data_IF_204958403545
#
_entry.id   IF_204958403545
#
_cell.length_a   1.000
_cell.length_b   1.000
_cell.length_c   1.000
_cell.angle_alpha   90.00
_cell.angle_beta   90.00
_cell.angle_gamma   90.00
#
_symmetry.space_group_name_H-M   'P 1'
#
loop_
_entity.id
_entity.type
_entity.pdbx_description
1 polymer ?
#
# COMPACT_ATOMS: atom_id res chain seq x y z
N UNK A 1 25.61 55.53 4.28
CA UNK A 1 24.80 55.70 3.05
C UNK A 1 23.56 56.14 3.25
N UNK A 2 22.94 57.86 3.88
CA UNK A 2 23.58 58.77 3.89
C UNK A 2 23.12 59.29 2.57
N UNK A 3 22.09 60.25 1.87
CA UNK A 3 22.26 61.25 1.22
C UNK A 3 21.47 61.40 -0.47
N UNK A 4 20.69 62.38 -0.68
CA UNK A 4 20.58 63.62 -0.33
C UNK A 4 19.16 64.28 -0.44
N UNK A 5 18.51 65.61 -0.32
CA UNK A 5 17.98 66.03 -1.13
C UNK A 5 18.59 66.96 -2.09
N UNK A 6 17.54 67.46 -2.72
CA UNK A 6 17.26 69.00 -2.62
C UNK A 6 16.01 69.17 -3.65
N UNK A 7 15.34 70.74 -3.55
CA UNK A 7 15.94 71.70 -3.44
C UNK A 7 14.70 73.10 -3.96
N UNK A 8 14.27 73.66 -3.14
CA UNK A 8 13.57 74.71 -3.75
C UNK A 8 13.49 76.17 -4.74
N UNK A 9 12.36 76.75 -5.19
CA UNK A 9 12.30 77.67 -6.31
C UNK A 9 11.45 78.29 -5.82
N UNK A 10 11.71 79.82 -5.76
CA UNK A 10 10.04 80.60 -5.59
C UNK A 10 9.82 80.78 -7.01
N UNK A 11 8.46 81.66 -7.54
CA UNK A 11 8.24 83.50 -7.66
C UNK A 11 6.95 83.57 -8.66
N UNK A 12 6.62 84.66 -7.87
CA UNK A 12 5.62 85.81 -8.83
C UNK A 12 4.10 85.24 -9.40
N UNK A 13 3.10 85.86 -8.31
CA UNK A 13 2.36 86.72 -8.56
C UNK A 13 1.61 87.75 -9.78
N UNK A 14 0.38 87.13 -9.71
CA UNK A 14 -0.35 88.16 -10.34
C UNK A 14 -1.89 88.64 -10.00
N UNK A 15 -2.19 89.61 -9.59
CA UNK A 15 -3.39 90.19 -9.08
C UNK A 15 -4.48 90.16 -10.17
N UNK A 16 -5.50 89.48 -10.11
CA UNK A 16 -6.44 89.75 -10.69
C UNK A 16 -8.04 89.70 -9.71
N UNK A 17 -8.47 91.29 -9.80
CA UNK A 17 -9.71 91.62 -9.02
C UNK A 17 -11.24 91.06 -9.50
N UNK A 18 -11.66 90.91 -8.55
CA UNK A 18 -13.11 90.98 -8.80
C UNK A 18 -13.54 89.94 -9.47
N UNK A 19 -14.71 89.38 -8.67
CA UNK A 19 -16.15 88.95 -8.63
C UNK A 19 -16.23 88.55 -7.62
N UNK A 20 -16.71 88.76 -6.95
CA UNK A 20 -17.61 88.43 -5.73
C UNK A 20 -19.28 87.98 -5.60
N UNK A 21 -20.00 87.33 -6.45
CA UNK A 21 -21.32 86.23 -6.21
C UNK A 21 -21.65 86.40 -5.06
N UNK A 22 -22.69 86.52 -4.68
CA UNK A 22 -23.67 86.52 -3.62
C UNK A 22 -23.93 85.23 -2.99
N UNK A 23 -23.48 84.65 -2.35
CA UNK A 23 -23.58 83.35 -1.78
C UNK A 23 -24.87 83.05 -1.34
N UNK A 24 -25.62 82.95 -2.40
CA UNK A 24 -27.33 82.71 -1.66
C UNK A 24 -26.99 80.87 -1.68
N UNK A 25 -26.86 80.26 -0.75
CA UNK A 25 -27.45 78.70 -0.88
C UNK A 25 -27.05 77.75 -2.00
N UNK A 26 -25.47 76.80 -1.74
CA UNK A 26 -25.86 75.37 -1.83
C UNK A 26 -26.35 74.50 -1.02
N UNK A 27 -26.48 74.64 0.42
CA UNK A 27 -26.71 73.82 1.67
C UNK A 27 -27.40 72.44 1.21
N UNK A 28 -28.47 72.33 0.18
CA UNK A 28 -29.19 71.47 -0.06
C UNK A 28 -28.69 70.19 -1.05
N UNK A 29 -27.98 70.59 -2.11
CA UNK A 29 -27.28 69.73 -3.01
C UNK A 29 -26.44 69.16 -2.76
N UNK A 30 -25.62 70.25 -1.29
CA UNK A 30 -23.82 69.15 -0.79
C UNK A 30 -24.70 68.08 0.20
N UNK A 31 -25.75 68.17 0.58
CA UNK A 31 -26.59 67.51 1.70
C UNK A 31 -27.01 66.06 1.53
N UNK A 32 -27.67 66.14 -0.35
CA UNK A 32 -28.25 65.15 -1.14
C UNK A 32 -26.50 64.21 -1.39
N UNK A 33 -25.86 64.55 -2.19
CA UNK A 33 -24.53 64.02 -2.54
C UNK A 33 -23.97 62.88 -0.90
N UNK A 34 -23.80 64.15 -0.12
CA UNK A 34 -23.45 63.22 0.82
C UNK A 34 -24.28 62.19 1.36
N UNK A 35 -25.90 61.94 1.00
CA UNK A 35 -26.48 61.26 1.25
C UNK A 35 -26.47 60.21 0.31
N UNK A 36 -26.36 60.17 -0.67
CA UNK A 36 -25.58 59.40 -1.94
C UNK A 36 -24.64 58.81 -1.22
N UNK A 37 -23.74 59.38 -1.35
CA UNK A 37 -22.33 58.36 -0.75
C UNK A 37 -22.36 57.73 0.72
N UNK A 38 -23.09 58.00 1.76
CA UNK A 38 -23.55 57.08 2.58
C UNK A 38 -24.15 55.99 2.11
N UNK A 39 -24.96 56.45 1.64
CA UNK A 39 -25.92 55.12 0.78
C UNK A 39 -25.05 54.00 0.06
N UNK A 40 -24.35 54.01 -0.80
CA UNK A 40 -23.34 53.60 -1.56
C UNK A 40 -22.15 53.10 -0.83
N UNK A 41 -21.88 53.88 0.35
CA UNK A 41 -20.83 53.51 1.20
C UNK A 41 -21.45 51.83 1.69
N UNK A 42 -23.06 52.19 2.51
CA UNK A 42 -23.79 51.10 3.28
C UNK A 42 -23.86 49.85 2.48
N UNK A 43 -24.30 50.29 1.08
CA UNK A 43 -24.23 49.24 0.21
C UNK A 43 -22.88 48.09 -0.39
N UNK A 44 -21.78 49.07 -0.31
CA UNK A 44 -20.26 48.23 -0.55
C UNK A 44 -20.16 47.50 0.67
N UNK A 45 -20.46 47.80 2.25
CA UNK A 45 -20.20 47.24 3.08
C UNK A 45 -20.69 45.74 3.25
N UNK A 46 -22.01 46.13 3.08
CA UNK A 46 -22.84 45.21 2.98
C UNK A 46 -22.65 43.89 1.98
N UNK A 47 -22.31 44.57 0.68
CA UNK A 47 -22.02 43.29 -0.22
C UNK A 47 -20.75 42.75 0.70
N UNK A 48 -19.82 43.54 0.98
CA UNK A 48 -18.42 43.21 1.36
C UNK A 48 -18.92 41.73 2.42
N UNK A 49 -19.63 42.38 3.51
CA UNK A 49 -20.01 41.33 4.47
C UNK A 49 -20.79 39.87 3.74
N UNK A 50 -21.62 40.35 2.86
CA UNK A 50 -22.41 39.21 2.60
C UNK A 50 -21.63 38.44 2.00
N UNK A 51 -20.31 38.81 0.96
CA UNK A 51 -19.50 38.33 0.02
C UNK A 51 -18.68 37.38 1.00
N UNK A 52 -18.18 37.74 1.87
CA UNK A 52 -17.25 37.22 2.66
C UNK A 52 -18.12 35.96 3.59
N UNK A 53 -19.58 36.04 3.90
CA UNK A 53 -20.00 35.29 4.65
C UNK A 53 -20.63 33.99 3.27
N UNK A 54 -20.62 34.33 2.21
CA UNK A 54 -20.68 33.21 0.73
C UNK A 54 -19.29 32.96 0.58
N UNK A 55 -18.54 33.18 0.76
CA UNK A 55 -17.09 32.65 0.48
C UNK A 55 -17.03 31.49 1.54
N UNK A 56 -16.84 31.90 3.45
CA UNK A 56 -16.73 31.14 4.33
C UNK A 56 -18.01 29.63 4.14
N UNK A 57 -18.66 29.95 3.78
CA UNK A 57 -19.84 28.56 3.71
C UNK A 57 -19.17 28.06 2.04
N UNK A 58 -18.74 28.36 0.82
CA UNK A 58 -18.31 27.89 0.08
C UNK A 58 -16.68 26.71 0.14
N UNK A 59 -16.43 27.80 1.14
CA UNK A 59 -14.88 26.74 1.76
C UNK A 59 -15.14 25.58 2.42
N UNK A 60 -16.09 26.09 3.98
CA UNK A 60 -16.05 24.87 4.36
C UNK A 60 -17.19 24.07 3.75
N UNK A 61 -17.70 23.95 3.24
CA UNK A 61 -19.07 23.03 1.63
C UNK A 61 -17.48 22.24 0.77
N UNK A 62 -16.78 22.72 0.70
CA UNK A 62 -15.33 22.59 -0.32
C UNK A 62 -14.81 21.28 0.71
N UNK A 63 -14.50 21.92 1.99
CA UNK A 63 -13.87 21.23 2.59
C UNK A 63 -14.59 19.25 3.23
N UNK A 64 -16.00 19.89 3.49
CA UNK A 64 -16.74 18.83 3.81
C UNK A 64 -17.20 17.82 2.54
N UNK A 65 -16.70 18.17 1.74
CA UNK A 65 -16.97 17.43 0.24
C UNK A 65 -15.54 16.17 0.04
N UNK A 66 -14.41 17.36 0.50
CA UNK A 66 -12.90 16.61 0.49
C UNK A 66 -12.93 15.45 1.64
N UNK A 67 -13.32 15.82 2.63
CA UNK A 67 -13.23 14.45 3.84
C UNK A 67 -14.47 13.72 3.16
N UNK A 68 -15.70 13.64 2.62
CA UNK A 68 -16.55 12.99 2.18
C UNK A 68 -15.98 11.86 1.27
N UNK A 69 -15.56 12.47 0.24
CA UNK A 69 -14.47 11.40 -0.82
C UNK A 69 -13.32 10.87 0.00
N UNK A 70 -13.00 11.22 0.95
CA UNK A 70 -11.96 10.33 1.47
C UNK A 70 -12.41 9.26 1.91
N UNK A 71 -13.36 9.17 3.22
CA UNK A 71 -14.15 8.58 3.83
C UNK A 71 -14.73 7.35 3.13
N UNK A 72 -15.30 8.03 1.73
CA UNK A 72 -15.77 7.30 0.87
C UNK A 72 -14.89 6.28 -0.14
N UNK A 73 -13.46 6.82 -0.06
CA UNK A 73 -12.41 6.08 -0.76
C UNK A 73 -11.72 5.20 -0.08
N UNK A 74 -11.63 4.94 1.05
CA UNK A 74 -10.98 4.46 2.57
C UNK A 74 -12.04 3.71 2.79
N UNK A 75 -13.07 3.68 2.49
CA UNK A 75 -14.23 2.62 2.39
C UNK A 75 -14.86 1.63 1.59
N UNK A 76 -13.99 2.19 0.17
CA UNK A 76 -14.05 0.95 -1.34
C UNK A 76 -13.06 0.25 -0.88
N UNK A 77 -11.60 0.87 -0.78
CA UNK A 77 -10.20 0.27 -0.42
C UNK A 77 -10.72 -0.95 0.71
N UNK A 78 -11.38 -0.85 1.78
CA UNK A 78 -11.60 -1.51 2.97
C UNK A 78 -12.68 -3.11 2.22
N UNK A 79 -13.38 -2.40 1.55
CA UNK A 79 -14.61 -3.37 0.78
C UNK A 79 -14.74 -4.35 -0.36
N UNK A 80 -13.49 -3.32 -1.21
CA UNK A 80 -13.37 -4.21 -2.76
C UNK A 80 -11.99 -4.15 -2.86
N UNK A 81 -11.25 -3.57 -2.15
CA UNK A 81 -9.87 -3.97 -2.34
C UNK A 81 -9.10 -5.27 -1.96
N UNK A 82 -9.98 -6.10 -1.55
CA UNK A 82 -9.23 -7.45 -0.90
C UNK A 82 -8.61 -7.98 -2.36
N UNK A 83 -7.65 -8.74 -1.71
CA UNK A 83 -6.80 -9.56 -2.89
C UNK A 83 -7.85 -11.22 -2.94
N UNK A 84 -7.79 -11.10 -4.33
CA UNK A 84 -8.97 -12.34 -4.80
C UNK A 84 -7.96 -13.64 -4.49
N UNK A 85 -8.45 -14.34 -3.60
CA UNK A 85 -7.80 -15.76 -3.14
C UNK A 85 -7.48 -16.67 -4.18
N UNK A 86 -6.18 -16.82 -4.01
CA UNK A 86 -5.65 -17.76 -5.34
C UNK A 86 -6.70 -18.89 -5.59
N UNK A 87 -7.02 -19.58 -4.62
CA UNK A 87 -8.02 -20.32 -5.16
C UNK A 87 -9.38 -20.11 -4.89
N UNK A 88 -10.54 -20.34 -5.59
CA UNK A 88 -11.29 -19.57 -5.61
C UNK A 88 -12.48 -20.52 -4.17
N UNK A 89 -12.00 -21.57 -3.78
CA UNK A 89 -13.07 -22.52 -2.52
C UNK A 89 -11.75 -22.80 -1.76
N UNK A 90 -12.17 -23.80 -0.48
CA UNK A 90 -11.13 -24.69 0.05
C UNK A 90 -11.35 -25.64 -0.73
N UNK A 91 -9.74 -25.84 -0.23
CA UNK A 91 -9.21 -27.43 -0.96
C UNK A 91 -8.81 -28.09 0.23
N UNK A 92 -8.50 -29.56 0.10
CA UNK A 92 -8.05 -29.97 0.93
C UNK A 92 -7.01 -31.51 -0.23
N UNK A 93 -5.91 -30.59 -0.60
CA UNK A 93 -5.16 -31.43 -1.24
C UNK A 93 -3.52 -32.39 -0.54
N UNK A 94 -3.74 -33.81 -0.93
CA UNK A 94 -2.20 -34.35 -0.80
C UNK A 94 -1.57 -34.71 -1.78
N UNK A 95 -0.30 -34.54 -1.16
CA UNK A 95 1.17 -35.14 -2.07
C UNK A 95 2.34 -35.87 -1.33
N UNK A 96 2.39 -37.05 -1.81
CA UNK A 96 3.46 -37.74 -1.08
C UNK A 96 4.58 -37.13 -1.11
N UNK A 97 5.22 -37.41 0.07
CA UNK A 97 6.89 -36.78 -0.31
C UNK A 97 7.80 -37.73 -0.05
N UNK A 98 8.88 -38.26 -0.59
CA UNK A 98 9.65 -39.27 -0.73
C UNK A 98 10.85 -38.45 -0.34
N UNK A 99 11.88 -38.66 0.21
CA UNK A 99 13.22 -38.42 0.90
C UNK A 99 14.14 -39.40 0.69
N UNK A 100 15.17 -39.01 -0.19
CA UNK A 100 16.23 -39.85 -0.37
C UNK A 100 17.72 -39.67 0.18
N UNK A 101 18.55 -40.28 1.04
CA UNK A 101 19.82 -39.57 1.11
C UNK A 101 20.52 -40.51 0.75
N UNK A 102 21.78 -40.52 -0.04
CA UNK A 102 22.73 -41.54 -0.44
C UNK A 102 21.87 -43.24 -0.43
N UNK A 103 20.95 -43.08 -1.18
CA UNK A 103 20.03 -44.88 -1.38
C UNK A 103 19.22 -45.25 -0.24
N UNK A 104 19.39 -44.14 0.80
CA UNK A 104 18.11 -44.63 1.85
C UNK A 104 17.19 -43.46 2.21
N UNK A 105 15.93 -44.31 1.91
CA UNK A 105 14.86 -43.51 2.75
C UNK A 105 14.88 -42.73 3.64
N UNK A 106 14.06 -41.69 4.18
CA UNK A 106 14.27 -40.51 5.22
C UNK A 106 12.63 -40.33 5.27
N UNK A 107 12.55 -40.53 6.30
CA UNK A 107 10.60 -40.20 6.97
C UNK A 107 10.73 -38.62 6.90
N UNK A 108 9.51 -38.17 6.84
CA UNK A 108 9.84 -36.59 7.43
C UNK A 108 9.93 -36.65 8.99
N UNK A 109 10.24 -35.27 9.41
CA UNK A 109 9.78 -35.00 10.87
C UNK A 109 9.20 -35.52 11.77
N UNK A 110 8.85 -35.84 12.44
CA UNK A 110 7.82 -36.32 13.51
C UNK A 110 7.35 -35.53 14.23
N UNK A 111 5.89 -35.68 14.59
CA UNK A 111 4.87 -34.79 15.10
C UNK A 111 5.40 -34.11 16.32
N UNK A 112 5.34 -32.92 16.59
CA UNK A 112 5.58 -33.03 18.12
C UNK A 112 4.71 -33.72 19.27
N UNK A 113 4.97 -33.83 20.56
CA UNK A 113 4.19 -34.92 21.26
C UNK A 113 3.25 -33.74 21.71
N UNK A 114 1.96 -34.34 21.54
CA UNK A 114 0.73 -33.42 22.18
C UNK A 114 0.32 -32.47 20.92
N UNK A 115 0.44 -32.12 19.93
CA UNK A 115 0.26 -32.36 18.39
C UNK A 115 -0.41 -32.87 17.66
N UNK A 116 -1.23 -32.34 16.85
CA UNK A 116 -2.23 -33.14 15.75
C UNK A 116 -1.45 -33.12 14.63
N UNK A 117 -0.86 -32.34 14.43
CA UNK A 117 0.34 -32.27 12.99
C UNK A 117 1.48 -31.70 12.94
N UNK A 118 2.43 -31.64 12.13
CA UNK A 118 3.73 -30.55 11.92
C UNK A 118 3.55 -29.33 11.11
N UNK A 119 3.72 -28.51 11.09
CA UNK A 119 4.04 -27.71 9.99
C UNK A 119 2.12 -26.72 10.43
N UNK A 120 2.13 -25.98 9.46
CA UNK A 120 1.37 -24.41 9.70
C UNK A 120 -0.35 -24.90 9.69
N UNK A 121 -1.01 -24.42 10.14
CA UNK A 121 -2.71 -24.96 9.77
C UNK A 121 -2.70 -25.18 8.00
N UNK A 122 -2.36 -24.37 7.45
CA UNK A 122 -3.01 -24.31 5.68
C UNK A 122 -1.31 -25.54 5.19
N UNK A 123 -0.52 -25.97 5.47
CA UNK A 123 0.54 -27.03 5.33
C UNK A 123 0.87 -27.41 6.21
N UNK A 124 1.01 -28.99 6.41
CA UNK A 124 1.47 -29.29 7.29
C UNK A 124 1.38 -31.26 7.06
N UNK A 125 2.38 -31.99 7.54
CA UNK A 125 1.68 -33.70 8.36
C UNK A 125 1.80 -34.45 9.46
N UNK A 126 1.32 -35.41 9.14
CA UNK A 126 0.65 -36.46 10.22
C UNK A 126 1.39 -37.49 10.59
N UNK A 127 2.70 -37.73 10.26
CA UNK A 127 3.41 -38.79 10.12
C UNK A 127 3.13 -39.68 9.74
N UNK A 128 2.53 -39.54 8.44
CA UNK A 128 2.46 -40.62 7.41
C UNK A 128 3.29 -39.97 5.70
N UNK A 129 4.21 -39.25 5.93
CA UNK A 129 4.83 -38.99 4.70
C UNK A 129 4.12 -38.22 3.91
N UNK A 130 3.17 -37.62 4.24
CA UNK A 130 2.33 -36.94 3.22
C UNK A 130 2.30 -35.37 3.09
N UNK A 131 2.65 -34.38 2.43
CA UNK A 131 2.35 -33.08 2.26
C UNK A 131 0.89 -32.92 2.23
N UNK A 132 0.02 -32.12 3.49
CA UNK A 132 -1.03 -31.88 3.21
C UNK A 132 -1.38 -30.46 3.15
N UNK A 133 -2.76 -30.08 2.15
CA UNK A 133 -2.43 -28.47 1.85
C UNK A 133 -3.94 -28.25 1.85
N UNK A 134 -4.61 -27.70 3.46
CA UNK A 134 -6.03 -27.49 3.65
C UNK A 134 -6.40 -26.11 3.49
N UNK A 135 -7.91 -25.90 3.04
CA UNK A 135 -8.34 -24.24 3.39
C UNK A 135 -8.31 -23.20 1.90
N UNK A 136 -8.73 -22.01 2.06
CA UNK A 136 -8.22 -21.41 1.25
C UNK A 136 -7.32 -20.36 1.04
N UNK A 137 -6.70 -20.55 -0.05
CA UNK A 137 -5.59 -19.91 -0.04
C UNK A 137 -5.75 -18.75 -1.01
N UNK A 138 -4.86 -17.61 -0.47
CA UNK A 138 -4.76 -16.56 -0.64
C UNK A 138 -3.44 -15.88 -1.37
N UNK A 139 -2.49 -16.27 -1.34
CA UNK A 139 -1.31 -16.36 -2.53
C UNK A 139 -0.79 -17.60 -2.78
N UNK A 140 -0.63 -17.59 -3.87
CA UNK A 140 0.09 -18.95 -4.51
C UNK A 140 1.35 -19.63 -3.54
N UNK A 141 2.37 -18.73 -2.97
CA UNK A 141 3.56 -19.11 -2.04
C UNK A 141 3.12 -19.77 -0.91
N UNK A 142 1.68 -19.33 -0.40
CA UNK A 142 1.60 -20.24 0.86
C UNK A 142 1.19 -21.64 0.36
N UNK A 143 1.19 -22.06 -0.79
CA UNK A 143 1.15 -23.35 -1.17
C UNK A 143 2.48 -23.82 -1.62
N UNK A 144 3.23 -23.36 -1.38
CA UNK A 144 4.64 -23.93 -2.26
C UNK A 144 4.79 -25.31 -1.52
N UNK A 145 5.84 -25.95 -1.91
CA UNK A 145 6.75 -27.15 -1.48
C UNK A 145 7.54 -26.71 -0.58
N UNK A 146 8.40 -25.49 -0.87
CA UNK A 146 9.53 -25.02 -0.21
C UNK A 146 8.80 -24.61 0.95
N UNK A 147 7.66 -23.82 1.32
CA UNK A 147 7.40 -23.39 2.32
C UNK A 147 7.00 -24.74 3.33
N UNK A 148 6.49 -25.59 2.97
CA UNK A 148 6.24 -26.90 3.89
C UNK A 148 6.98 -27.42 4.22
N UNK A 149 8.42 -27.51 3.57
CA UNK A 149 9.39 -28.09 4.40
C UNK A 149 10.05 -27.42 4.82
N UNK A 150 10.16 -25.67 4.85
CA UNK A 150 10.78 -24.78 5.87
C UNK A 150 10.01 -25.38 7.38
N UNK A 151 8.59 -25.15 7.16
CA UNK A 151 7.74 -25.39 7.91
C UNK A 151 8.03 -26.23 9.09
N UNK A 152 8.14 -27.57 8.70
CA UNK A 152 8.32 -28.92 9.30
C UNK A 152 10.05 -29.01 9.49
N UNK A 153 11.11 -28.11 9.29
CA UNK A 153 12.43 -27.76 9.48
C UNK A 153 13.12 -28.85 8.58
N UNK A 154 12.90 -28.74 7.69
CA UNK A 154 13.70 -29.96 6.50
C UNK A 154 14.69 -28.96 5.99
N UNK A 155 15.56 -28.87 5.68
CA UNK A 155 16.67 -27.99 5.07
C UNK A 155 16.40 -28.43 3.71
N UNK A 156 16.29 -27.70 2.41
CA UNK A 156 15.96 -27.74 1.30
C UNK A 156 16.66 -26.30 0.33
N UNK A 157 17.28 -26.73 -0.21
CA UNK A 157 18.06 -25.86 -1.61
C UNK A 157 18.87 -26.59 -2.72
N UNK A 158 19.36 -25.58 -3.44
CA UNK A 158 20.44 -26.18 -4.27
C UNK A 158 21.37 -26.91 -3.89
N UNK A 159 22.10 -26.64 -2.62
CA UNK A 159 23.13 -27.30 -2.77
C UNK A 159 22.83 -27.84 -1.10
N UNK A 160 21.51 -27.79 -0.72
CA UNK A 160 21.14 -28.29 1.31
C UNK A 160 19.96 -29.21 0.99
N UNK A 161 20.11 -30.78 1.19
CA UNK A 161 19.17 -31.57 1.63
C UNK A 161 19.41 -32.12 2.68
N UNK A 162 18.04 -32.24 3.57
CA UNK A 162 18.13 -32.69 5.03
C UNK A 162 19.87 -32.68 5.87
N UNK A 163 20.09 -31.24 5.78
CA UNK A 163 21.12 -31.38 6.61
C UNK A 163 22.62 -32.26 5.53
N UNK A 164 22.46 -32.38 4.82
CA UNK A 164 23.28 -32.83 3.66
C UNK A 164 23.57 -31.81 2.70
N UNK A 165 24.97 -31.35 2.55
CA UNK A 165 25.78 -30.30 1.59
C UNK A 165 26.31 -30.82 0.57
N UNK A 166 26.14 -29.94 -0.49
CA UNK A 166 27.32 -29.97 -1.67
C UNK A 166 28.42 -30.59 -1.56
N UNK A 167 28.83 -31.80 -1.96
CA UNK A 167 30.39 -32.14 -1.58
C UNK A 167 30.15 -33.08 -0.71
N UNK A 168 29.17 -33.31 0.15
CA UNK A 168 29.33 -34.29 0.87
C UNK A 168 29.01 -35.84 0.15
N UNK A 169 29.83 -36.78 0.69
CA UNK A 169 30.06 -38.00 -0.08
C UNK A 169 29.03 -39.13 0.32
N UNK A 170 28.40 -40.14 -0.49
CA UNK A 170 27.64 -41.01 -0.71
C UNK A 170 28.48 -42.06 -1.24
N UNK A 171 28.66 -43.21 -0.68
CA UNK A 171 29.55 -44.04 -0.92
C UNK A 171 31.12 -43.70 -1.73
N UNK A 172 32.04 -42.69 -0.93
CA UNK A 172 33.36 -42.15 -1.38
C UNK A 172 32.64 -41.04 -2.84
N UNK A 173 31.54 -40.61 -3.39
CA UNK A 173 31.17 -39.93 -4.55
C UNK A 173 30.67 -38.99 -4.04
N UNK A 174 31.04 -37.32 -4.10
CA UNK A 174 30.04 -36.67 -4.04
C UNK A 174 28.71 -36.44 -4.27
N UNK A 175 27.87 -36.08 -3.22
CA UNK A 175 26.67 -36.15 -3.84
C UNK A 175 25.87 -35.03 -4.03
N UNK A 176 24.77 -34.49 -4.89
CA UNK A 176 24.47 -33.24 -5.04
C UNK A 176 22.43 -33.92 -5.15
N UNK A 177 22.10 -32.32 -4.91
CA UNK A 177 20.54 -32.26 -4.88
C UNK A 177 19.85 -32.31 -5.64
N UNK A 178 18.63 -33.52 -6.08
CA UNK A 178 17.59 -33.58 -7.38
C UNK A 178 16.49 -33.40 -6.91
N UNK A 179 15.77 -33.12 -8.11
CA UNK A 179 13.81 -33.20 -7.50
C UNK A 179 13.01 -33.67 -8.52
N UNK A 180 11.99 -34.29 -8.26
CA UNK A 180 10.87 -34.91 -9.00
C UNK A 180 9.83 -34.51 -8.88
N UNK A 181 9.25 -34.25 -9.48
CA UNK A 181 7.62 -34.22 -9.59
C UNK A 181 7.11 -35.21 -10.36
N UNK A 182 6.22 -36.19 -9.64
CA UNK A 182 5.53 -37.35 -10.49
C UNK A 182 6.52 -38.13 -11.38
N UNK A 183 8.12 -38.22 -10.94
CA UNK A 183 8.69 -38.91 -11.31
C UNK A 183 9.33 -37.94 -12.60
N UNK A 184 8.77 -36.64 -13.24
CA UNK A 184 9.72 -35.84 -13.82
C UNK A 184 10.98 -35.41 -13.18
N UNK A 185 12.00 -34.80 -13.34
CA UNK A 185 13.47 -34.18 -13.00
C UNK A 185 13.20 -32.91 -13.34
N UNK A 186 12.94 -31.86 -12.30
CA UNK A 186 12.36 -30.98 -12.48
C UNK A 186 13.61 -29.42 -11.43
N UNK A 187 14.03 -28.47 -11.76
CA UNK A 187 15.26 -28.34 -10.61
C UNK A 187 14.35 -27.84 -9.41
N UNK A 188 15.54 -27.61 -8.79
CA UNK A 188 15.06 -27.05 -7.43
C UNK A 188 14.29 -25.73 -7.24
N UNK A 189 14.68 -25.38 -7.76
CA UNK A 189 14.05 -23.58 -7.61
C UNK A 189 12.58 -24.05 -8.18
N UNK A 190 12.71 -24.71 -9.27
CA UNK A 190 11.26 -24.94 -9.63
C UNK A 190 10.43 -25.97 -8.85
N UNK A 191 11.53 -26.59 -8.36
CA UNK A 191 10.34 -27.36 -6.35
C UNK A 191 10.21 -26.23 -5.70
N UNK A 192 10.86 -25.73 -5.44
CA UNK A 192 10.66 -24.93 -4.56
C UNK A 192 9.32 -23.96 -4.30
N UNK A 193 9.58 -23.35 -5.44
CA UNK A 193 7.98 -22.47 -5.88
C UNK A 193 6.63 -23.42 -6.49
N UNK A 194 7.13 -24.73 -6.68
CA UNK A 194 5.88 -25.75 -6.85
C UNK A 194 4.81 -25.69 -5.81
N UNK A 195 3.35 -25.20 -6.60
CA UNK A 195 2.43 -25.35 -5.90
C UNK A 195 1.61 -27.52 -5.94
N UNK A 196 1.64 -27.37 -5.34
CA UNK A 196 1.50 -28.92 -5.38
C UNK A 196 -0.71 -28.79 -5.77
N UNK A 197 -0.63 -30.09 -6.03
CA UNK A 197 -2.19 -30.46 -6.18
C UNK A 197 -2.14 -31.65 -5.56
N UNK A 198 -3.71 -31.95 -5.68
CA UNK A 198 -4.03 -33.39 -4.96
C UNK A 198 -3.84 -34.61 -5.39
N UNK A 199 -2.36 -36.04 -4.87
CA UNK A 199 -2.25 -37.15 -5.78
C UNK A 199 -0.73 -36.47 -6.12
N UNK A 200 -0.51 -35.63 -6.29
CA UNK A 200 1.12 -35.18 -6.61
C UNK A 200 2.13 -36.26 -5.68
N UNK A 201 3.54 -36.79 -6.15
CA UNK A 201 4.56 -37.36 -5.71
C UNK A 201 5.76 -36.21 -5.89
N UNK A 202 6.02 -36.08 -4.85
CA UNK A 202 7.47 -34.88 -4.72
C UNK A 202 8.21 -35.82 -3.96
N UNK A 203 9.18 -36.48 -5.29
CA UNK A 203 10.73 -37.16 -4.75
C UNK A 203 12.03 -36.32 -4.73
N UNK A 204 12.96 -35.68 -3.56
CA UNK A 204 13.65 -35.24 -3.40
C UNK A 204 14.89 -36.34 -2.95
N UNK A 205 15.85 -36.07 -3.65
CA UNK A 205 17.52 -36.28 -3.61
C UNK A 205 18.74 -36.29 -2.73
N UNK A 206 19.60 -36.66 -2.37
CA UNK A 206 21.12 -36.37 -2.06
C UNK A 206 21.74 -37.59 -2.79
N UNK A 207 22.47 -37.87 -3.93
CA UNK A 207 22.52 -38.80 -4.25
C UNK A 207 24.32 -38.07 -5.39
N UNK A 208 25.19 -39.15 -5.73
CA UNK A 208 25.98 -39.00 -6.68
C UNK A 208 25.75 -38.23 -7.98
#
# INVERSE_FOLDING_TARGET
MEIDKPVDVPVQSDVAQEHHPSHEAPAHSDREARRKQRDEEREREHQAVVSKKRNKRILQWTLAAIILIGLVNLFYRATVGGEKPYTATEIHWHADVQIELCGVRKDLPRVPAGAGHFGTPLTHTHDDNKLHLEGRIFKKRDANVGLFLDAIGVDFSESELYGKRGGDVCDGVPGRVRAFLNDDEVSVAQMQEYVIKDGDVVKLTFAP
#
